data_IF_823694989772
#
_entry.id   IF_823694989772
#
_cell.length_a   1.000
_cell.length_b   1.000
_cell.length_c   1.000
_cell.angle_alpha   90.00
_cell.angle_beta   90.00
_cell.angle_gamma   90.00
#
_symmetry.space_group_name_H-M   'P 1'
#
loop_
_entity.id
_entity.type
_entity.pdbx_description
1 polymer ?
#
# COMPACT_ATOMS: atom_id res chain seq x y z
N UNK A 1 0.03 -5.22 17.51
CA UNK A 1 0.75 -6.20 17.40
C UNK A 1 1.09 -6.75 15.93
N UNK A 2 2.06 -8.05 15.87
CA UNK A 2 2.74 -7.79 14.83
C UNK A 2 2.80 -9.82 14.42
N UNK A 3 2.15 -10.44 13.50
CA UNK A 3 2.33 -11.62 12.93
C UNK A 3 1.84 -12.00 12.03
N UNK A 4 1.85 -13.77 11.50
CA UNK A 4 1.86 -13.98 10.40
C UNK A 4 0.53 -14.78 11.16
N UNK A 5 -0.72 -14.63 10.16
CA UNK A 5 -1.89 -15.12 10.99
C UNK A 5 -3.13 -15.60 9.83
N UNK A 6 -2.07 -16.54 9.17
CA UNK A 6 -3.27 -17.17 8.18
C UNK A 6 -4.11 -18.52 8.96
N UNK A 7 -3.92 -18.74 10.49
CA UNK A 7 -4.57 -19.94 10.73
C UNK A 7 -4.70 -20.07 12.19
N UNK A 8 -5.09 -18.76 12.71
CA UNK A 8 -4.98 -19.02 14.47
C UNK A 8 -6.28 -18.44 15.26
N UNK A 9 -7.24 -19.50 15.29
CA UNK A 9 -8.37 -19.70 16.13
C UNK A 9 -8.29 -18.91 17.04
N UNK A 10 -7.22 -17.98 17.47
CA UNK A 10 -6.63 -17.20 18.82
C UNK A 10 -6.61 -15.82 18.38
N UNK A 11 -6.81 -15.23 17.02
CA UNK A 11 -6.52 -13.79 17.06
C UNK A 11 -7.67 -13.21 18.08
N UNK A 12 -9.46 -13.90 17.37
CA UNK A 12 -10.59 -13.53 18.02
C UNK A 12 -10.14 -12.98 19.77
N UNK A 13 -9.65 -14.15 20.47
CA UNK A 13 -9.21 -14.31 21.88
C UNK A 13 -8.12 -12.89 22.16
N UNK A 14 -7.41 -13.15 21.39
CA UNK A 14 -6.08 -11.45 21.19
C UNK A 14 -6.87 -10.40 21.22
N UNK A 15 -8.09 -10.35 20.38
CA UNK A 15 -8.58 -8.98 20.57
C UNK A 15 -9.58 -8.97 21.63
N UNK A 16 -10.26 -9.93 22.34
CA UNK A 16 -10.63 -10.26 23.59
C UNK A 16 -10.09 -9.22 24.43
N UNK A 17 -8.88 -10.17 24.69
CA UNK A 17 -7.86 -9.92 25.70
C UNK A 17 -7.32 -8.22 25.79
N UNK A 18 -7.06 -7.94 24.48
CA UNK A 18 -6.60 -6.40 24.46
C UNK A 18 -7.83 -5.13 24.80
N UNK A 19 -8.86 -6.00 24.38
CA UNK A 19 -10.24 -5.25 24.65
C UNK A 19 -10.71 -4.94 26.19
N UNK A 20 -10.15 -6.14 26.92
CA UNK A 20 -10.32 -6.37 28.34
C UNK A 20 -9.78 -6.27 29.11
N UNK A 21 -8.35 -5.91 29.10
CA UNK A 21 -7.62 -5.26 29.47
C UNK A 21 -7.33 -3.53 29.03
N UNK A 22 -7.75 -2.62 30.07
CA UNK A 22 -7.64 -1.31 29.26
C UNK A 22 -6.30 -0.40 28.81
N UNK A 23 -6.09 -1.31 27.85
CA UNK A 23 -5.36 -1.25 26.95
C UNK A 23 -5.46 -0.58 25.58
N UNK A 24 -5.13 1.19 25.56
CA UNK A 24 -5.15 1.14 24.52
C UNK A 24 -5.21 0.90 23.03
N UNK A 25 -5.80 -0.08 22.44
CA UNK A 25 -4.98 -0.72 21.11
C UNK A 25 -4.83 0.88 19.70
N UNK A 26 -3.60 1.45 19.92
CA UNK A 26 -3.32 2.42 19.46
C UNK A 26 -2.66 2.00 17.70
N UNK A 27 -2.58 0.63 17.65
CA UNK A 27 -2.23 -0.06 15.64
C UNK A 27 -2.81 -1.65 16.15
N UNK A 28 -3.56 -1.58 14.94
CA UNK A 28 -3.72 -2.97 14.49
C UNK A 28 -3.66 -3.09 13.38
N UNK A 29 -2.39 -4.12 13.17
CA UNK A 29 -1.82 -4.68 11.70
C UNK A 29 -2.23 -6.32 11.22
N UNK A 30 -3.09 -6.15 10.53
CA UNK A 30 -3.27 -7.44 9.92
C UNK A 30 -3.00 -7.95 8.63
N UNK A 31 -1.63 -8.24 8.94
CA UNK A 31 -0.52 -8.70 7.81
C UNK A 31 -1.15 -9.72 6.82
N UNK A 32 -1.78 -10.47 7.06
CA UNK A 32 -2.24 -11.88 6.29
C UNK A 32 -3.48 -10.83 5.42
N UNK A 33 -4.28 -10.06 5.73
CA UNK A 33 -5.11 -8.99 5.09
C UNK A 33 -4.65 -8.00 3.81
N UNK A 34 -3.18 -7.67 4.62
CA UNK A 34 -2.69 -6.80 3.97
C UNK A 34 -1.51 -7.31 2.89
N UNK A 35 -1.03 -8.26 2.90
CA UNK A 35 -0.24 -9.08 2.39
C UNK A 35 -0.32 -10.29 1.51
N UNK A 36 -1.73 -11.51 1.68
CA UNK A 36 -2.23 -12.37 0.77
C UNK A 36 -3.24 -12.01 0.27
N UNK A 37 -3.44 -12.71 -0.47
CA UNK A 37 -4.54 -12.25 -1.79
C UNK A 37 -5.73 -13.30 -1.72
N UNK A 38 -5.71 -13.36 -0.29
CA UNK A 38 -7.47 -14.10 0.05
C UNK A 38 -8.48 -12.77 0.31
N UNK A 39 -9.25 -12.75 -0.49
CA UNK A 39 -10.73 -11.76 -0.05
C UNK A 39 -11.51 -11.13 0.68
N UNK A 40 -10.76 -11.67 2.27
CA UNK A 40 -11.11 -11.59 3.35
C UNK A 40 -11.16 -10.23 3.68
N UNK A 41 -12.10 -9.33 4.20
CA UNK A 41 -11.79 -7.99 4.44
C UNK A 41 -12.03 -8.45 6.44
N UNK A 42 -10.92 -7.07 6.76
CA UNK A 42 -10.64 -6.56 7.79
C UNK A 42 -11.92 -5.95 8.92
N UNK A 43 -13.10 -5.78 7.96
CA UNK A 43 -14.11 -5.02 9.22
C UNK A 43 -14.75 -5.63 10.11
N UNK A 44 -15.17 -6.67 10.44
CA UNK A 44 -15.30 -7.31 11.39
C UNK A 44 -14.60 -7.44 12.68
N UNK A 45 -13.30 -7.60 12.65
CA UNK A 45 -12.22 -6.32 13.73
C UNK A 45 -12.51 -5.36 14.22
N UNK A 46 -12.58 -4.58 13.02
CA UNK A 46 -13.40 -2.66 13.63
C UNK A 46 -14.45 -2.42 14.27
N UNK A 47 -15.73 -3.63 13.60
CA UNK A 47 -16.59 -3.57 14.87
C UNK A 47 -16.74 -3.85 15.94
N UNK A 48 -15.92 -5.22 16.15
CA UNK A 48 -15.41 -5.51 17.62
C UNK A 48 -14.49 -4.20 18.24
N UNK A 49 -13.97 -3.20 17.64
CA UNK A 49 -13.10 -2.59 18.29
C UNK A 49 -14.09 -1.67 18.91
N UNK A 50 -13.99 -1.29 20.57
CA UNK A 50 -14.45 -0.52 21.45
C UNK A 50 -14.61 1.26 20.78
N UNK A 51 -16.04 1.65 21.14
CA UNK A 51 -15.99 3.44 20.63
C UNK A 51 -14.68 3.88 21.59
N UNK A 52 -13.82 3.39 22.83
CA UNK A 52 -13.01 3.72 23.47
C UNK A 52 -11.80 3.49 22.93
N UNK A 53 -11.30 2.83 22.03
CA UNK A 53 -10.30 2.10 21.17
C UNK A 53 -8.98 3.86 20.58
N UNK A 54 -8.09 4.02 20.99
CA UNK A 54 -7.23 5.29 21.11
C UNK A 54 -6.24 4.85 19.13
N UNK A 55 -7.38 4.12 18.33
CA UNK A 55 -6.55 3.62 17.22
C UNK A 55 -5.76 4.38 16.11
N UNK A 56 -4.96 4.85 16.02
CA UNK A 56 -4.17 5.40 15.39
C UNK A 56 -3.56 5.08 13.92
N UNK A 57 -3.11 3.55 14.16
CA UNK A 57 -2.77 3.22 12.97
C UNK A 57 -3.80 1.56 12.86
N UNK A 58 -4.15 1.79 11.23
CA UNK A 58 -4.75 0.69 10.54
C UNK A 58 -3.28 -0.20 8.92
N UNK A 59 -3.87 -1.56 9.74
CA UNK A 59 -3.16 -2.41 8.43
C UNK A 59 -4.06 -3.12 8.11
N UNK A 60 -4.49 -3.60 6.67
CA UNK A 60 -5.17 -4.98 6.38
C UNK A 60 -5.85 -4.42 4.96
N UNK A 61 -7.14 -5.26 4.92
CA UNK A 61 -8.22 -4.97 3.94
C UNK A 61 -9.36 -4.82 4.37
N UNK A 62 -10.11 -3.95 3.65
CA UNK A 62 -11.81 -3.15 4.13
C UNK A 62 -12.31 -3.29 2.89
N UNK A 63 -13.83 -3.62 3.36
CA UNK A 63 -15.01 -3.30 2.28
C UNK A 63 -15.04 -2.15 2.27
N UNK A 64 -16.21 -1.04 1.32
CA UNK A 64 -16.58 0.13 1.64
C UNK A 64 -17.06 0.81 2.36
N UNK A 65 -17.73 -0.37 3.14
CA UNK A 65 -18.69 -0.12 4.48
C UNK A 65 -17.60 -0.26 5.61
N UNK A 66 -16.50 -1.11 5.73
CA UNK A 66 -15.43 -1.19 6.57
C UNK A 66 -14.70 0.14 6.96
N UNK A 67 -14.59 1.00 5.80
CA UNK A 67 -14.14 2.41 6.00
C UNK A 67 -14.90 3.31 7.04
N UNK A 68 -16.02 2.96 7.20
CA UNK A 68 -16.70 3.73 7.85
C UNK A 68 -16.65 3.79 9.49
N UNK A 69 -16.05 2.53 9.81
CA UNK A 69 -15.23 2.09 11.22
C UNK A 69 -14.53 2.43 11.64
N UNK A 70 -13.30 2.90 10.60
CA UNK A 70 -12.24 3.73 10.83
C UNK A 70 -12.45 4.78 11.97
N UNK A 71 -11.30 4.83 12.95
CA UNK A 71 -11.90 5.86 14.01
C UNK A 71 -11.18 7.55 13.60
N UNK A 72 -11.50 8.45 13.59
CA UNK A 72 -11.38 9.67 13.43
C UNK A 72 -9.75 10.05 14.01
N UNK A 73 -9.26 9.35 14.44
CA UNK A 73 -8.12 9.75 15.29
C UNK A 73 -7.00 9.16 14.36
N UNK A 74 -7.53 8.31 13.39
CA UNK A 74 -6.03 7.83 12.70
C UNK A 74 -5.44 8.59 11.95
N UNK A 75 -4.16 8.13 12.25
CA UNK A 75 -2.97 8.73 11.54
C UNK A 75 -2.59 8.13 10.67
N UNK A 76 -2.39 6.88 10.58
CA UNK A 76 -1.55 5.90 9.99
C UNK A 76 -2.42 4.78 8.86
N UNK A 77 -2.61 4.73 8.00
CA UNK A 77 -3.73 4.05 7.07
C UNK A 77 -2.45 3.50 5.64
N UNK A 78 -3.05 1.88 6.27
CA UNK A 78 -2.77 0.90 4.70
C UNK A 78 -3.56 0.26 4.20
N UNK A 79 -3.93 0.41 3.28
CA UNK A 79 -5.32 -0.63 2.53
C UNK A 79 -4.64 -1.38 1.51
N UNK A 80 -5.24 -2.77 1.78
CA UNK A 80 -4.57 -3.36 0.21
C UNK A 80 -6.21 -3.51 -0.67
N UNK A 81 -5.87 -3.31 -1.81
CA UNK A 81 -7.00 -3.33 -3.24
C UNK A 81 -6.79 -4.80 -3.81
N UNK A 82 -7.91 -6.03 -4.28
CA UNK A 82 -7.32 -6.95 -5.00
C UNK A 82 -8.11 -7.25 -6.12
N UNK A 83 -8.97 -6.51 -6.49
CA UNK A 83 -9.79 -6.84 -7.76
C UNK A 83 -10.28 -5.05 -8.01
N UNK A 84 -11.06 -4.76 -9.36
CA UNK A 84 -11.62 -3.52 -9.74
C UNK A 84 -12.94 -3.48 -8.81
N UNK A 85 -13.66 -4.44 -8.86
CA UNK A 85 -15.05 -4.62 -7.96
C UNK A 85 -14.73 -3.98 -6.51
N UNK A 86 -13.56 -4.40 -6.13
CA UNK A 86 -13.07 -3.94 -4.77
C UNK A 86 -12.68 -2.53 -4.66
N UNK A 87 -11.78 -2.51 -5.96
CA UNK A 87 -11.77 -0.79 -5.92
C UNK A 87 -12.71 0.17 -5.96
N UNK A 88 -13.55 -0.45 -6.84
CA UNK A 88 -14.85 0.60 -7.38
C UNK A 88 -15.95 0.88 -5.85
N UNK A 89 -15.86 -0.03 -5.33
CA UNK A 89 -16.61 0.08 -3.91
C UNK A 89 -15.59 0.42 -2.62
N UNK A 90 -14.10 0.70 -2.99
CA UNK A 90 -13.38 0.90 -1.13
C UNK A 90 -13.01 2.61 -1.77
N UNK A 91 -12.68 2.63 -2.76
CA UNK A 91 -12.33 4.25 -3.23
C UNK A 91 -13.17 5.77 -3.23
N UNK A 92 -14.42 5.27 -3.35
CA UNK A 92 -14.98 6.55 -3.24
C UNK A 92 -15.81 6.47 -1.55
N UNK A 93 -15.98 5.86 -0.91
CA UNK A 93 -15.75 5.79 0.20
C UNK A 93 -14.76 6.04 1.26
N UNK A 94 -13.45 5.63 1.16
CA UNK A 94 -12.09 6.29 1.66
C UNK A 94 -12.01 7.66 1.23
N UNK A 95 -12.30 8.20 -0.43
CA UNK A 95 -12.26 9.65 -0.29
C UNK A 95 -13.23 10.37 0.43
N UNK A 96 -14.50 9.79 0.70
CA UNK A 96 -15.57 10.31 1.41
C UNK A 96 -15.03 10.81 3.24
N UNK A 97 -14.45 9.49 3.42
CA UNK A 97 -13.79 9.46 4.92
C UNK A 97 -12.66 10.06 4.95
N UNK A 98 -11.75 9.95 4.36
CA UNK A 98 -10.77 11.32 4.27
C UNK A 98 -10.88 12.73 4.32
N UNK A 99 -12.18 13.14 3.41
CA UNK A 99 -12.70 14.33 3.46
C UNK A 99 -13.32 15.17 4.88
N UNK A 100 -14.04 14.02 5.42
CA UNK A 100 -15.33 13.99 6.40
C UNK A 100 -15.01 13.96 7.96
N UNK A 101 -14.08 12.69 8.04
CA UNK A 101 -13.90 12.22 9.21
C UNK A 101 -12.25 11.85 9.78
N UNK A 102 -11.26 11.40 8.55
CA UNK A 102 -9.98 11.09 8.70
C UNK A 102 -9.33 12.54 8.70
N UNK A 103 -9.68 13.41 9.43
CA UNK A 103 -8.54 14.08 9.07
C UNK A 103 -7.24 14.77 9.99
N UNK A 104 -6.93 13.27 10.68
CA UNK A 104 -5.71 13.91 11.31
C UNK A 104 -4.63 12.40 10.70
N UNK A 105 -5.07 12.34 9.40
CA UNK A 105 -4.79 11.10 8.31
C UNK A 105 -3.59 11.98 8.22
N UNK A 106 -1.98 10.88 8.48
CA UNK A 106 -0.35 11.76 8.18
C UNK A 106 0.03 11.24 6.96
N UNK A 107 -0.30 9.87 7.11
CA UNK A 107 0.47 8.25 6.83
C UNK A 107 -0.52 7.65 5.69
N UNK A 108 -0.83 7.64 4.16
CA UNK A 108 -1.33 6.85 3.85
C UNK A 108 -0.65 5.76 2.43
N UNK A 109 -0.97 4.38 2.58
CA UNK A 109 -0.40 3.70 1.59
C UNK A 109 -1.25 2.52 1.18
N UNK A 110 -1.50 2.58 0.02
CA UNK A 110 -1.92 1.71 -0.75
C UNK A 110 -1.63 0.79 -1.50
N UNK A 111 -1.95 -0.78 -1.37
CA UNK A 111 -1.47 -1.74 -2.17
C UNK A 111 -2.36 -1.96 -3.05
N UNK A 112 -1.87 -2.26 -4.20
CA UNK A 112 -2.85 -2.59 -5.60
C UNK A 112 -1.89 -2.91 -6.70
N UNK A 113 -2.44 -4.52 -6.99
CA UNK A 113 -2.45 -5.19 -8.85
C UNK A 113 -1.89 -3.71 -9.78
N UNK A 114 -1.19 -4.03 -10.31
CA UNK A 114 -0.94 -3.52 -11.29
C UNK A 114 -2.02 -3.66 -12.59
N UNK A 115 -2.48 -5.08 -12.65
CA UNK A 115 -3.29 -5.63 -13.30
C UNK A 115 -4.96 -4.89 -13.16
N UNK A 116 -5.10 -3.80 -12.18
CA UNK A 116 -6.81 -3.36 -12.18
C UNK A 116 -7.13 -2.42 -12.81
N UNK A 117 -8.41 -2.29 -13.67
CA UNK A 117 -8.41 -1.55 -14.75
C UNK A 117 -8.46 -0.14 -14.22
N UNK A 118 -7.95 1.01 -14.90
CA UNK A 118 -8.39 2.93 -14.64
C UNK A 118 -9.46 2.97 -14.64
N UNK A 119 -10.56 2.35 -15.05
CA UNK A 119 -11.83 2.84 -15.00
C UNK A 119 -12.64 2.31 -13.57
N UNK A 120 -12.05 1.73 -12.78
CA UNK A 120 -11.96 1.30 -11.10
C UNK A 120 -11.07 2.40 -10.75
N UNK A 121 -10.24 3.21 -11.27
CA UNK A 121 -9.69 4.35 -10.48
C UNK A 121 -10.11 5.15 -9.68
N UNK A 122 -9.68 5.84 -9.53
CA UNK A 122 -10.32 7.24 -9.02
C UNK A 122 -8.31 7.96 -7.92
N UNK A 123 -8.57 9.42 -8.11
CA UNK A 123 -7.36 10.20 -7.73
C UNK A 123 -7.15 9.66 -6.13
N UNK A 124 -6.19 9.06 -5.50
CA UNK A 124 -6.29 9.40 -4.16
C UNK A 124 -6.46 10.65 -3.28
N UNK A 125 -7.04 9.97 -1.90
CA UNK A 125 -7.36 11.21 -1.64
C UNK A 125 -5.75 12.08 -0.89
N UNK A 126 -5.86 13.57 -0.28
CA UNK A 126 -4.64 14.14 -0.34
C UNK A 126 -4.35 13.61 1.30
N UNK A 127 -3.34 13.10 1.41
CA UNK A 127 -2.91 13.04 2.67
C UNK A 127 -1.21 13.50 2.57
N UNK A 128 -0.51 13.94 4.14
CA UNK A 128 0.98 14.85 3.95
C UNK A 128 1.77 13.62 3.36
N UNK A 129 1.73 12.29 3.59
CA UNK A 129 2.38 11.17 2.88
C UNK A 129 1.69 10.40 2.31
N UNK A 130 1.39 10.45 1.03
CA UNK A 130 1.21 9.50 0.26
C UNK A 130 1.92 8.50 -0.48
N UNK A 131 1.99 6.74 -0.52
CA UNK A 131 2.65 6.16 -0.43
C UNK A 131 1.40 5.04 -1.35
N UNK A 132 1.95 4.86 -2.31
CA UNK A 132 1.33 3.37 -3.67
C UNK A 132 2.52 2.94 -3.61
N UNK A 133 2.22 1.37 -3.80
CA UNK A 133 2.38 -0.05 -3.59
C UNK A 133 2.14 -0.82 -4.64
N UNK A 134 2.59 -0.88 -5.51
CA UNK A 134 2.01 -1.64 -6.95
C UNK A 134 2.53 -3.32 -6.90
N UNK A 135 1.89 -4.02 -6.91
CA UNK A 135 1.95 -5.86 -6.89
C UNK A 135 1.98 -5.78 -8.96
N UNK A 136 2.53 -7.08 -8.63
CA UNK A 136 2.40 -8.45 -9.91
C UNK A 136 3.16 -7.27 -11.10
N UNK A 137 4.17 -6.28 -10.83
CA UNK A 137 4.73 -5.71 -12.15
C UNK A 137 5.64 -6.48 -12.91
N UNK A 138 5.81 -6.60 -14.02
CA UNK A 138 6.48 -7.06 -15.09
C UNK A 138 6.72 -7.22 -15.83
N UNK A 139 7.58 -7.61 -16.70
CA UNK A 139 8.25 -6.74 -18.31
C UNK A 139 6.66 -6.01 -19.18
N UNK A 140 6.01 -7.39 -19.19
CA UNK A 140 4.67 -7.78 -20.06
C UNK A 140 3.82 -6.05 -19.32
N UNK A 141 3.66 -6.02 -18.53
CA UNK A 141 2.42 -4.69 -17.80
C UNK A 141 3.44 -3.66 -17.24
N UNK A 142 4.60 -3.08 -17.51
CA UNK A 142 5.12 -2.03 -17.27
C UNK A 142 4.08 -0.79 -17.71
N UNK A 143 3.94 -0.60 -19.07
CA UNK A 143 2.62 0.48 -19.50
C UNK A 143 1.42 0.64 -18.53
N UNK A 144 0.85 -0.54 -18.63
CA UNK A 144 -0.30 -0.93 -17.44
C UNK A 144 -0.20 0.05 -15.95
N UNK A 145 1.05 -0.27 -15.55
CA UNK A 145 1.59 -0.14 -14.00
C UNK A 145 1.80 1.17 -14.22
N UNK A 146 2.31 1.71 -15.45
CA UNK A 146 2.27 3.39 -15.63
C UNK A 146 0.66 4.19 -15.41
N UNK A 147 -0.34 3.56 -16.30
CA UNK A 147 -1.38 4.36 -15.89
C UNK A 147 -2.25 4.38 -14.94
N UNK A 148 -2.04 3.18 -13.76
CA UNK A 148 -2.44 2.77 -12.48
C UNK A 148 -1.98 4.17 -11.80
N UNK A 149 -0.66 3.90 -11.55
CA UNK A 149 0.16 5.23 -10.83
C UNK A 149 -0.79 6.80 -11.47
N UNK A 150 -0.78 6.48 -12.67
CA UNK A 150 -1.09 8.12 -12.75
C UNK A 150 -2.84 8.25 -12.58
N UNK A 151 -3.68 7.55 -12.98
CA UNK A 151 -5.41 7.53 -12.33
C UNK A 151 -5.19 7.54 -10.74
N UNK A 152 -4.45 7.33 -10.01
CA UNK A 152 -4.36 6.90 -8.64
C UNK A 152 -3.62 8.45 -8.24
N UNK A 153 -3.12 9.00 -8.87
CA UNK A 153 -2.36 10.33 -8.44
C UNK A 153 -2.73 11.28 -7.14
N UNK A 154 -2.26 11.66 -6.44
CA UNK A 154 -3.11 12.35 -5.52
C UNK A 154 -2.52 13.47 -5.88
N UNK A 155 -3.42 14.77 -5.23
CA UNK A 155 -2.96 16.10 -5.81
C UNK A 155 -1.70 16.85 -5.63
N UNK A 156 -1.21 16.76 -4.97
CA UNK A 156 0.23 16.76 -4.25
C UNK A 156 1.28 15.89 -5.08
N UNK A 157 1.57 14.52 -5.63
CA UNK A 157 2.00 13.53 -6.12
C UNK A 157 2.33 12.83 -5.21
N UNK A 158 2.86 11.50 -5.04
CA UNK A 158 3.22 10.38 -4.30
C UNK A 158 4.19 10.94 -3.16
N UNK A 159 4.61 10.69 -2.23
CA UNK A 159 5.80 10.66 -1.13
C UNK A 159 6.44 9.55 -1.54
N UNK A 160 6.35 7.98 -2.17
CA UNK A 160 6.65 6.99 -2.23
C UNK A 160 6.01 6.27 -3.64
N UNK A 161 6.72 5.51 -4.34
CA UNK A 161 6.10 4.53 -5.23
C UNK A 161 6.80 3.35 -4.90
N UNK A 162 6.80 2.03 -4.51
CA UNK A 162 7.12 0.81 -4.43
C UNK A 162 6.84 -0.18 -5.52
N UNK A 163 7.54 -0.91 -5.89
CA UNK A 163 7.27 -1.86 -6.92
C UNK A 163 7.69 -3.31 -6.06
N UNK A 164 6.54 -3.65 -4.97
CA UNK A 164 6.74 -5.04 -4.20
C UNK A 164 6.72 -6.27 -5.58
N UNK A 165 7.51 -7.58 -4.97
CA UNK A 165 7.76 -8.52 -5.87
C UNK A 165 7.44 -8.38 -7.84
N UNK A 166 8.22 -7.08 -7.69
CA UNK A 166 9.18 -6.98 -9.34
C UNK A 166 9.59 -7.62 -10.12
N UNK A 167 8.99 -8.15 -10.84
CA UNK A 167 10.09 -9.46 -11.99
C UNK A 167 10.26 -9.06 -12.83
N UNK A 168 10.03 -7.84 -13.30
CA UNK A 168 10.43 -6.69 -14.40
C UNK A 168 12.04 -6.75 -14.42
N UNK A 169 12.35 -7.36 -15.79
CA UNK A 169 14.09 -6.98 -16.17
C UNK A 169 14.44 -5.59 -15.58
N UNK A 170 15.52 -4.88 -15.43
CA UNK A 170 16.15 -3.38 -15.62
C UNK A 170 15.73 -2.79 -16.72
N UNK A 171 15.42 -3.69 -17.82
CA UNK A 171 15.24 -2.82 -19.13
C UNK A 171 13.50 -2.08 -18.83
N UNK A 172 12.64 -3.49 -17.97
CA UNK A 172 11.64 -2.99 -18.23
C UNK A 172 11.32 -2.12 -16.62
N UNK A 173 12.09 -1.54 -15.71
CA UNK A 173 12.27 -1.26 -15.25
C UNK A 173 12.38 0.36 -15.68
N UNK A 174 13.46 0.44 -16.84
CA UNK A 174 13.70 1.73 -17.14
C UNK A 174 12.89 2.34 -17.78
N UNK A 175 11.96 1.49 -18.51
CA UNK A 175 10.56 1.92 -19.29
C UNK A 175 9.22 2.27 -18.98
N UNK A 176 9.27 1.13 -17.90
CA UNK A 176 8.62 1.86 -16.25
C UNK A 176 8.67 3.84 -16.05
N UNK A 177 10.02 3.76 -15.62
CA UNK A 177 10.35 4.92 -15.26
C UNK A 177 9.79 6.01 -16.11
N UNK A 178 10.45 5.61 -17.32
CA UNK A 178 10.20 6.35 -18.88
C UNK A 178 8.25 6.65 -18.72
N UNK A 179 7.84 5.84 -18.79
CA UNK A 179 6.01 5.61 -18.76
C UNK A 179 5.86 6.50 -17.71
N UNK A 180 6.50 6.59 -17.05
CA UNK A 180 5.91 7.39 -15.55
C UNK A 180 6.00 8.81 -15.65
N UNK A 181 7.50 9.74 -16.12
CA UNK A 181 7.76 10.39 -16.69
C UNK A 181 6.72 11.25 -18.32
N UNK A 182 6.76 10.04 -18.67
CA UNK A 182 5.73 10.59 -19.83
C UNK A 182 4.23 11.08 -19.72
N UNK A 183 3.63 10.49 -18.51
CA UNK A 183 2.29 9.92 -18.23
C UNK A 183 2.26 11.86 -16.87
N UNK A 184 3.41 12.40 -16.69
CA UNK A 184 3.64 13.54 -15.71
C UNK A 184 3.60 13.16 -14.34
N UNK A 185 3.79 11.40 -13.86
CA UNK A 185 4.24 11.44 -12.48
C UNK A 185 5.16 12.11 -11.67
N UNK A 186 3.79 12.71 -10.48
CA UNK A 186 4.91 13.57 -9.23
C UNK A 186 5.12 12.60 -8.20
N UNK A 187 6.50 12.51 -7.77
CA UNK A 187 6.74 11.31 -7.00
C UNK A 187 8.43 11.88 -6.22
N UNK A 188 8.19 11.94 -5.18
CA UNK A 188 9.52 12.26 -4.40
C UNK A 188 10.51 11.08 -4.52
N UNK A 189 9.86 9.85 -4.12
CA UNK A 189 10.71 8.35 -4.42
C UNK A 189 10.10 7.15 -4.96
N UNK A 190 11.35 6.42 -5.48
CA UNK A 190 10.69 5.40 -5.99
C UNK A 190 11.35 3.98 -5.61
N UNK A 191 10.61 3.51 -5.40
CA UNK A 191 11.30 1.63 -4.15
C UNK A 191 11.31 0.61 -5.45
N UNK A 192 12.57 -0.28 -5.73
CA UNK A 192 12.51 -1.00 -6.45
C UNK A 192 12.73 -2.49 -6.05
N UNK A 193 12.06 -3.27 -5.29
CA UNK A 193 12.52 -4.72 -4.91
C UNK A 193 13.07 -5.74 -6.03
N UNK A 194 14.60 -5.55 -6.36
CA UNK A 194 14.54 -6.14 -7.63
C UNK A 194 16.22 -6.72 -7.11
N UNK A 195 16.82 -7.92 -8.18
CA UNK A 195 18.41 -8.46 -8.28
C UNK A 195 18.80 -7.69 -8.82
N UNK A 196 19.86 -6.46 -8.96
CA UNK A 196 20.30 -6.13 -9.60
C UNK A 196 21.94 -5.91 -9.57
N UNK A 197 23.07 -5.60 -10.69
CA UNK A 197 23.98 -5.41 -9.97
C UNK A 197 24.43 -3.95 -9.55
N UNK A 198 25.46 -3.27 -9.01
CA UNK A 198 25.82 -2.19 -9.17
C UNK A 198 25.35 -1.02 -9.95
N UNK A 199 26.34 -1.89 -11.04
CA UNK A 199 26.55 -0.46 -12.41
C UNK A 199 24.47 -0.62 -12.72
N UNK A 200 23.79 -1.46 -12.72
CA UNK A 200 22.39 -1.17 -12.83
C UNK A 200 21.67 -0.19 -12.44
N UNK A 201 21.67 -0.92 -10.96
CA UNK A 201 21.28 0.18 -9.94
C UNK A 201 21.97 1.82 -10.07
N UNK A 202 23.08 2.34 -10.61
CA UNK A 202 23.81 3.62 -10.87
C UNK A 202 23.00 4.40 -12.01
N UNK A 203 22.86 3.46 -12.92
CA UNK A 203 22.20 3.73 -14.25
C UNK A 203 20.95 4.07 -13.85
N UNK A 204 19.80 3.42 -13.14
CA UNK A 204 18.57 3.48 -13.17
C UNK A 204 18.53 4.29 -12.09
N UNK A 205 19.13 4.71 -10.92
CA UNK A 205 19.20 6.15 -10.19
C UNK A 205 19.71 7.27 -11.04
N UNK A 206 20.51 7.38 -12.01
CA UNK A 206 20.74 8.25 -12.62
C UNK A 206 19.50 8.50 -13.96
N UNK A 207 19.10 7.49 -14.04
CA UNK A 207 17.47 7.82 -15.13
C UNK A 207 16.38 8.40 -14.39
N UNK A 208 16.10 8.05 -13.06
CA UNK A 208 15.33 8.61 -12.19
C UNK A 208 15.24 9.92 -11.79
N UNK A 209 16.57 10.16 -11.48
CA UNK A 209 16.85 11.84 -11.21
C UNK A 209 16.55 12.45 -12.35
N UNK A 210 16.99 12.33 -13.55
CA UNK A 210 16.81 13.02 -14.83
C UNK A 210 15.85 12.98 -14.90
N UNK A 211 14.75 12.17 -15.64
CA UNK A 211 13.27 12.48 -16.00
C UNK A 211 12.13 12.45 -15.10
N UNK A 212 12.19 11.60 -13.69
CA UNK A 212 11.34 11.97 -12.66
C UNK A 212 11.52 12.95 -11.67
N UNK A 213 13.26 13.35 -11.44
CA UNK A 213 13.64 14.19 -10.45
C UNK A 213 13.13 13.82 -8.99
N UNK A 214 13.35 12.42 -9.13
CA UNK A 214 13.18 11.35 -7.57
C UNK A 214 13.90 11.03 -7.57
N UNK A 215 14.08 10.56 -6.03
CA UNK A 215 15.63 9.44 -5.52
C UNK A 215 14.76 8.15 -5.85
N UNK A 216 15.75 7.15 -6.40
CA UNK A 216 15.53 5.72 -5.95
C UNK A 216 16.54 5.03 -5.25
N UNK A 217 15.35 4.16 -4.89
CA UNK A 217 15.97 2.86 -3.70
C UNK A 217 16.03 2.01 -4.62
N UNK A 218 16.85 0.58 -4.69
CA UNK A 218 16.52 -0.45 -4.86
C UNK A 218 17.15 -1.56 -3.72
N UNK A 219 16.06 -2.22 -3.40
CA UNK A 219 16.31 -3.17 -2.31
C UNK A 219 16.75 -4.68 -3.09
N UNK A 220 18.01 -5.49 -2.85
CA UNK A 220 18.29 -6.86 -3.26
C UNK A 220 17.82 -7.78 -2.79
N UNK A 221 16.67 -8.39 -3.29
CA UNK A 221 16.09 -9.18 -2.48
C UNK A 221 17.01 -10.43 -2.16
N UNK A 222 17.79 -11.01 -2.99
CA UNK A 222 18.79 -11.96 -2.59
C UNK A 222 19.46 -12.18 -1.11
N UNK A 223 19.35 -11.34 -1.03
CA UNK A 223 19.88 -11.14 0.53
C UNK A 223 18.55 -11.21 1.31
N UNK A 224 17.48 -11.60 1.13
CA UNK A 224 16.42 -11.44 2.28
C UNK A 224 15.96 -12.98 2.35
N UNK A 225 16.13 -13.66 1.15
CA UNK A 225 15.93 -15.22 1.32
C UNK A 225 16.55 -16.29 1.39
N UNK A 226 18.27 -15.97 2.12
CA UNK A 226 18.93 -16.56 2.68
C UNK A 226 19.04 -16.66 4.24
N UNK A 227 18.19 -15.69 4.42
CA UNK A 227 18.03 -16.58 6.43
C UNK A 227 16.48 -16.60 6.84
N UNK A 228 16.63 -18.05 6.89
CA UNK A 228 15.36 -18.70 7.60
C UNK A 228 14.61 -17.93 8.82
N UNK A 229 13.59 -17.16 8.40
CA UNK A 229 12.51 -16.52 9.17
C UNK A 229 12.02 -17.07 10.43
N UNK A 230 13.07 -18.07 10.80
CA UNK A 230 12.80 -18.80 12.00
C UNK A 230 14.12 -19.96 12.33
N UNK A 231 14.69 -18.82 13.60
CA UNK A 231 15.69 -19.18 14.31
C UNK A 231 14.61 -18.52 15.86
#
# INVERSE_FOLDING_TARGET
IKGNFGEMPGLVDLIEVVSLYHHRCTRLDLACHYYQYDTTTSDEFLQRLQPRSHLMGFMGRLSGDGVSLLPPNLTDLHLCVVSDDHAHSLLPQLHHAVTTKLLYLEYFDLRIPAGVSPAALMPLPKSKRVQLTLTDVSDTCTDDAGVVIQALQPPGGYWDISFDSCTATVVGIQDMIRGMADRGVKVNCVTVNTAITKQQEDELVTLAKSILQCRLTVFDVSTALTKPLFD
#
